data_IF_669780587639
#
_entry.id   IF_669780587639
#
_cell.length_a   1.000
_cell.length_b   1.000
_cell.length_c   1.000
_cell.angle_alpha   90.00
_cell.angle_beta   90.00
_cell.angle_gamma   90.00
#
_symmetry.space_group_name_H-M   'P 1'
#
loop_
_entity.id
_entity.type
_entity.pdbx_description
1 polymer ?
#
# COMPACT_ATOMS: atom_id res chain seq x y z
N UNK A 1 14.46 -10.14 -25.74
CA UNK A 1 15.49 -10.77 -24.37
C UNK A 1 15.01 -10.78 -23.44
N UNK A 2 14.36 -11.81 -22.93
CA UNK A 2 13.64 -11.56 -21.05
C UNK A 2 14.52 -11.81 -19.82
N UNK A 3 14.67 -10.86 -19.50
CA UNK A 3 15.29 -11.28 -18.38
C UNK A 3 14.82 -12.02 -17.35
N UNK A 4 15.57 -13.37 -16.78
CA UNK A 4 15.20 -14.83 -16.20
C UNK A 4 13.82 -13.79 -14.99
N UNK A 5 13.25 -14.42 -14.81
CA UNK A 5 11.74 -14.23 -13.74
C UNK A 5 12.89 -13.66 -12.77
N UNK A 6 13.76 -14.07 -11.73
CA UNK A 6 14.33 -14.06 -10.17
C UNK A 6 14.57 -12.52 -10.72
N UNK A 7 15.44 -12.15 -12.04
CA UNK A 7 15.94 -11.03 -12.01
C UNK A 7 15.25 -9.97 -11.84
N UNK A 8 13.82 -10.08 -13.14
CA UNK A 8 12.31 -9.23 -12.89
C UNK A 8 12.62 -8.90 -11.50
N UNK A 9 12.07 -9.62 -10.37
CA UNK A 9 11.89 -9.97 -9.19
C UNK A 9 12.56 -8.80 -8.10
N UNK A 10 14.33 -9.13 -8.51
CA UNK A 10 15.24 -8.67 -7.63
C UNK A 10 15.23 -6.73 -8.25
N UNK A 11 14.86 -6.76 -9.51
CA UNK A 11 14.91 -5.34 -9.97
C UNK A 11 13.68 -4.74 -9.30
N UNK A 12 12.11 -5.68 -8.92
CA UNK A 12 11.58 -4.88 -8.49
C UNK A 12 11.67 -4.52 -7.04
N UNK A 13 12.39 -5.61 -6.55
CA UNK A 13 12.62 -4.98 -4.86
C UNK A 13 13.18 -3.92 -4.90
N UNK A 14 14.41 -3.70 -5.83
CA UNK A 14 15.42 -2.37 -5.69
C UNK A 14 14.08 -1.25 -5.94
N UNK A 15 13.35 -1.08 -6.76
CA UNK A 15 12.53 -0.22 -7.11
C UNK A 15 11.38 -0.24 -6.00
N UNK A 16 10.75 -0.93 -4.76
CA UNK A 16 10.01 -0.98 -3.79
C UNK A 16 10.44 -0.49 -2.60
N UNK A 17 9.72 0.97 -2.76
CA UNK A 17 10.20 1.58 -1.19
C UNK A 17 10.15 0.81 -0.06
N UNK A 18 11.06 1.22 1.03
CA UNK A 18 10.87 0.72 2.11
C UNK A 18 10.36 1.74 2.89
N UNK A 19 9.41 1.42 4.37
CA UNK A 19 8.95 2.98 5.05
C UNK A 19 9.18 2.12 6.34
N UNK A 20 10.65 2.54 7.13
CA UNK A 20 10.85 2.50 8.55
C UNK A 20 10.14 2.77 9.61
N UNK A 21 9.40 3.65 9.02
CA UNK A 21 8.10 3.42 10.21
C UNK A 21 6.78 2.34 10.55
N UNK A 22 6.97 1.77 9.69
CA UNK A 22 6.35 0.21 9.33
C UNK A 22 7.26 -0.97 10.06
N UNK A 23 8.25 -1.17 10.75
CA UNK A 23 8.61 -1.79 11.74
C UNK A 23 8.39 -3.42 12.03
N UNK A 24 8.99 -4.19 10.84
CA UNK A 24 7.86 -5.75 10.90
C UNK A 24 6.61 -5.57 10.38
N UNK A 25 6.10 -4.53 9.55
CA UNK A 25 5.01 -4.78 8.76
C UNK A 25 5.39 -3.95 7.47
N UNK A 26 6.18 -3.83 6.97
CA UNK A 26 6.83 -3.09 5.86
C UNK A 26 6.61 -3.75 4.72
N UNK A 27 5.51 -3.82 3.79
CA UNK A 27 5.37 -4.37 2.30
C UNK A 27 6.97 -4.63 1.49
N UNK A 28 7.92 -3.68 1.41
CA UNK A 28 8.79 -3.93 0.88
C UNK A 28 9.80 -5.31 1.66
N UNK A 29 9.93 -5.15 3.07
CA UNK A 29 10.85 -6.04 3.39
C UNK A 29 10.04 -7.12 3.53
N UNK A 30 8.84 -7.45 3.46
CA UNK A 30 8.51 -8.44 3.21
C UNK A 30 8.50 -9.46 1.72
N UNK A 31 8.58 -8.28 0.56
CA UNK A 31 8.30 -8.42 -0.52
C UNK A 31 10.02 -9.37 -0.63
N UNK A 32 11.00 -8.56 -0.28
CA UNK A 32 12.38 -8.90 -0.46
C UNK A 32 12.20 -10.41 0.23
N UNK A 33 11.90 -10.73 1.76
CA UNK A 33 11.95 -11.95 2.29
C UNK A 33 11.46 -13.64 1.19
N UNK A 34 10.00 -12.98 1.12
CA UNK A 34 9.28 -13.59 0.00
C UNK A 34 10.04 -14.36 -1.16
N UNK A 35 10.26 -13.46 -1.46
CA UNK A 35 11.43 -13.24 -2.62
C UNK A 35 12.43 -14.38 -2.83
N UNK A 36 13.33 -14.02 -1.75
CA UNK A 36 14.82 -14.91 -1.34
C UNK A 36 13.87 -15.79 -0.68
N UNK A 37 12.67 -16.09 -0.25
CA UNK A 37 12.14 -18.05 0.50
C UNK A 37 11.90 -18.81 -0.94
N UNK A 38 11.32 -17.66 -2.21
CA UNK A 38 10.33 -17.92 -3.30
C UNK A 38 11.37 -18.74 -4.45
N UNK A 39 12.92 -17.93 -4.29
CA UNK A 39 14.01 -18.31 -5.30
C UNK A 39 15.23 -19.09 -4.31
N UNK A 40 15.00 -19.31 -3.91
CA UNK A 40 16.34 -20.07 -2.82
C UNK A 40 17.17 -20.55 -3.96
N UNK A 41 17.25 -21.25 -5.10
CA UNK A 41 18.53 -21.25 -5.67
C UNK A 41 18.77 -19.86 -7.04
N UNK A 42 18.24 -19.35 -6.79
CA UNK A 42 18.24 -18.08 -7.57
C UNK A 42 17.54 -18.36 -8.93
N UNK A 43 18.64 -18.53 -9.82
CA UNK A 43 18.05 -18.64 -11.39
C UNK A 43 17.30 -19.55 -11.62
N UNK A 44 18.11 -20.79 -10.98
CA UNK A 44 17.96 -22.25 -10.83
C UNK A 44 16.36 -22.67 -10.64
N UNK A 45 16.13 -21.99 -9.85
CA UNK A 45 14.87 -22.13 -9.14
C UNK A 45 13.72 -22.81 -9.94
N UNK A 46 13.20 -23.79 -9.95
CA UNK A 46 12.14 -25.20 -10.82
C UNK A 46 11.05 -24.03 -10.26
N UNK A 47 10.39 -23.40 -10.72
CA UNK A 47 8.72 -22.86 -10.70
C UNK A 47 7.68 -23.87 -10.77
N UNK A 48 7.01 -24.04 -9.94
CA UNK A 48 5.54 -24.87 -10.26
C UNK A 48 5.18 -24.65 -11.34
N UNK A 49 4.50 -23.38 -10.81
CA UNK A 49 3.60 -22.53 -11.58
C UNK A 49 3.78 -21.13 -12.15
N UNK A 50 4.67 -21.34 -13.81
CA UNK A 50 5.49 -20.02 -14.26
C UNK A 50 4.41 -18.98 -14.50
N UNK A 51 3.09 -19.31 -14.82
CA UNK A 51 2.35 -18.41 -15.30
C UNK A 51 1.53 -17.51 -14.17
N UNK A 52 0.99 -18.05 -13.05
CA UNK A 52 1.12 -17.40 -12.23
C UNK A 52 1.93 -17.22 -11.09
N UNK A 53 3.73 -17.37 -11.31
CA UNK A 53 5.02 -16.25 -10.86
C UNK A 53 4.67 -15.51 -12.08
N UNK A 54 4.52 -15.66 -13.00
CA UNK A 54 4.11 -14.09 -13.80
C UNK A 54 3.33 -12.96 -13.28
N UNK A 55 2.18 -13.23 -13.62
CA UNK A 55 1.15 -12.67 -12.96
C UNK A 55 1.02 -11.94 -12.16
N UNK A 56 1.85 -12.54 -10.71
CA UNK A 56 2.06 -12.42 -9.23
C UNK A 56 3.10 -10.91 -9.78
N UNK A 57 3.80 -10.98 -10.48
CA UNK A 57 5.42 -9.96 -10.92
C UNK A 57 4.37 -8.65 -11.08
N UNK A 58 3.59 -8.96 -12.36
CA UNK A 58 2.84 -8.11 -12.95
C UNK A 58 1.59 -7.44 -12.28
N UNK A 59 1.15 -8.07 -11.48
CA UNK A 59 0.41 -7.52 -10.35
C UNK A 59 1.13 -6.46 -9.23
N UNK A 60 1.90 -6.98 -9.14
CA UNK A 60 3.23 -6.22 -7.94
C UNK A 60 3.80 -5.01 -8.63
N UNK A 61 4.15 -4.93 -10.23
CA UNK A 61 4.87 -3.82 -10.83
C UNK A 61 3.86 -2.67 -11.08
N UNK A 62 2.73 -3.50 -11.50
CA UNK A 62 0.89 -2.41 -11.51
C UNK A 62 1.30 -1.53 -10.57
N UNK A 63 1.09 -2.15 -9.29
CA UNK A 63 1.41 -1.57 -7.96
C UNK A 63 2.17 -0.18 -7.78
N UNK A 64 3.62 -0.94 -7.63
CA UNK A 64 4.52 -0.18 -7.69
C UNK A 64 4.90 1.05 -8.89
N UNK A 65 4.49 0.90 -9.83
CA UNK A 65 3.87 1.84 -10.99
C UNK A 65 3.00 2.69 -10.66
N UNK A 66 1.72 1.98 -9.87
CA UNK A 66 0.54 3.67 -9.54
C UNK A 66 0.21 3.07 -10.77
N UNK A 67 0.03 2.30 -11.63
CA UNK A 67 -0.76 2.22 -12.87
C UNK A 67 -2.27 2.93 -12.73
N UNK A 68 -3.28 2.03 -11.80
CA UNK A 68 -4.49 2.41 -11.41
C UNK A 68 -4.55 4.06 -11.14
N UNK A 69 -3.39 4.71 -10.19
CA UNK A 69 -3.83 5.97 -9.56
C UNK A 69 -3.80 7.15 -10.81
N UNK A 70 -2.97 6.23 -11.40
CA UNK A 70 -2.77 7.36 -13.09
C UNK A 70 -3.33 7.06 -13.94
N UNK A 71 -4.48 5.95 -14.19
CA UNK A 71 -5.79 5.43 -14.82
C UNK A 71 -6.78 6.03 -14.37
N UNK A 72 -7.00 6.47 -13.38
CA UNK A 72 -8.32 6.59 -12.58
C UNK A 72 -7.96 7.76 -11.47
N UNK A 73 -8.04 8.71 -12.31
CA UNK A 73 -7.30 10.20 -11.09
C UNK A 73 -8.59 10.32 -10.31
N UNK A 74 -8.85 10.73 -9.30
CA UNK A 74 -9.47 11.00 -8.29
C UNK A 74 -9.48 12.52 -7.91
N UNK A 75 -11.03 12.78 -7.82
CA UNK A 75 -10.82 14.66 -7.57
C UNK A 75 -10.76 14.52 -6.38
N UNK A 76 -10.59 13.89 -5.32
CA UNK A 76 -10.57 14.11 -3.66
C UNK A 76 -9.29 13.20 -3.48
N UNK A 77 -7.92 13.74 -2.86
CA UNK A 77 -6.81 13.08 -2.48
C UNK A 77 -7.25 12.62 -0.52
N UNK A 78 -8.47 12.23 -0.38
CA UNK A 78 -8.86 11.38 0.55
C UNK A 78 -9.67 10.60 0.93
N UNK A 79 -9.31 9.54 1.22
CA UNK A 79 -9.98 8.54 1.81
C UNK A 79 -11.39 8.58 2.02
N UNK A 80 -12.37 7.57 1.99
CA UNK A 80 -14.01 7.27 1.74
C UNK A 80 -13.93 7.79 3.70
N UNK A 81 -13.60 7.76 4.30
CA UNK A 81 -13.75 8.51 5.84
C UNK A 81 -13.34 10.10 5.71
N UNK A 82 -13.05 10.40 4.51
CA UNK A 82 -12.39 12.10 4.63
C UNK A 82 -10.81 12.37 5.00
N UNK A 83 -9.88 11.42 5.09
CA UNK A 83 -8.63 11.38 5.89
C UNK A 83 -8.03 11.35 4.90
N UNK A 84 -6.60 12.40 4.94
CA UNK A 84 -5.83 12.61 3.90
C UNK A 84 -4.97 11.58 4.06
N UNK A 85 -3.92 11.22 3.11
CA UNK A 85 -2.78 10.24 2.91
C UNK A 85 -1.48 10.48 3.93
N UNK A 86 -1.81 12.07 4.86
CA UNK A 86 -0.60 11.90 5.75
C UNK A 86 -1.33 11.58 7.05
N UNK A 87 -2.21 12.43 7.24
CA UNK A 87 -2.90 11.46 8.28
C UNK A 87 -3.24 9.87 8.86
N UNK A 88 -3.12 9.22 7.08
CA UNK A 88 -3.01 7.83 7.26
C UNK A 88 -1.52 7.47 7.05
N UNK A 89 -0.47 7.56 6.94
CA UNK A 89 0.57 7.58 6.88
C UNK A 89 0.77 7.33 8.86
N UNK A 90 0.08 8.95 9.14
CA UNK A 90 0.55 8.74 10.98
C UNK A 90 -0.15 7.65 11.41
N UNK A 91 -1.41 7.57 11.43
CA UNK A 91 -1.91 6.32 11.69
C UNK A 91 -1.03 5.07 11.90
N UNK A 92 -0.70 4.70 10.42
CA UNK A 92 -0.29 3.40 10.43
C UNK A 92 1.63 3.60 10.45
N UNK A 93 2.08 4.85 11.03
CA UNK A 93 3.65 4.57 11.64
C UNK A 93 3.79 3.90 12.57
N UNK A 94 3.38 2.95 13.88
CA UNK A 94 3.43 2.16 15.09
C UNK A 94 3.42 3.49 16.13
N UNK A 95 3.98 4.51 15.59
CA UNK A 95 3.75 5.10 16.69
C UNK A 95 2.84 6.04 17.77
N UNK A 96 2.34 4.82 18.17
CA UNK A 96 0.79 5.18 19.09
C UNK A 96 1.21 4.88 20.39
N UNK A 97 2.83 4.18 20.77
CA UNK A 97 2.92 4.92 22.28
C UNK A 97 4.01 5.70 22.01
N UNK A 98 4.76 6.94 21.90
CA UNK A 98 5.10 8.35 21.36
C UNK A 98 4.17 9.51 20.69
N UNK A 99 2.72 9.11 21.14
CA UNK A 99 2.20 10.56 20.58
C UNK A 99 2.54 11.47 21.35
N UNK A 100 2.86 12.78 20.85
CA UNK A 100 2.75 14.27 21.18
C UNK A 100 1.37 14.29 21.98
N UNK A 101 0.76 15.28 22.47
CA UNK A 101 -0.63 15.42 23.00
C UNK A 101 -1.31 16.03 22.10
N UNK A 102 -0.54 16.63 21.09
CA UNK A 102 -1.15 17.34 19.56
C UNK A 102 -1.40 16.12 18.80
N UNK A 103 -0.96 15.11 18.59
CA UNK A 103 -1.27 13.92 18.08
C UNK A 103 -2.34 12.85 18.55
N UNK A 104 -2.73 12.91 20.03
CA UNK A 104 -4.06 12.18 20.82
C UNK A 104 -4.96 12.81 20.21
N UNK A 105 -4.96 14.75 19.89
CA UNK A 105 -6.29 15.56 19.51
C UNK A 105 -6.65 15.15 18.18
N UNK A 106 -5.82 15.18 17.38
CA UNK A 106 -5.87 14.23 15.95
C UNK A 106 -6.30 13.57 15.51
N UNK A 107 -5.91 12.70 16.54
CA UNK A 107 -6.52 10.88 16.51
C UNK A 107 -8.20 10.90 16.99
N UNK A 108 -8.25 11.71 18.17
CA UNK A 108 -9.70 12.30 18.40
C UNK A 108 -10.44 12.41 17.49
N UNK A 109 -10.17 13.21 16.80
CA UNK A 109 -10.96 13.78 15.73
C UNK A 109 -11.20 13.02 14.58
N UNK A 110 -10.30 12.20 14.59
CA UNK A 110 -9.90 10.99 13.57
C UNK A 110 -10.85 10.46 13.78
N UNK A 111 -10.68 9.69 14.41
CA UNK A 111 -11.82 8.04 15.02
C UNK A 111 -13.56 8.77 15.17
N UNK A 112 -13.40 10.20 15.62
CA UNK A 112 -14.82 10.58 15.60
C UNK A 112 -15.38 10.86 14.11
N UNK A 113 -14.88 11.08 13.24
CA UNK A 113 -15.23 11.04 11.55
C UNK A 113 -14.65 9.44 11.33
N UNK A 114 -13.93 8.62 12.06
CA UNK A 114 -14.86 7.00 11.71
C UNK A 114 -16.01 6.32 12.04
N UNK A 115 -16.20 6.79 13.61
CA UNK A 115 -17.37 6.57 14.03
C UNK A 115 -18.58 6.97 13.66
N UNK A 116 -18.83 8.26 12.71
CA UNK A 116 -19.69 8.55 11.82
C UNK A 116 -20.23 7.55 10.72
N UNK A 117 -20.91 7.35 11.05
CA UNK A 117 -21.63 6.55 9.97
C UNK A 117 -22.11 7.27 8.58
N UNK A 118 -22.24 7.13 7.56
CA UNK A 118 -22.56 8.03 6.06
C UNK A 118 -24.18 8.40 6.50
N UNK A 119 -24.82 8.15 7.43
CA UNK A 119 -26.63 8.33 7.84
C UNK A 119 -26.31 10.14 7.60
N UNK A 120 -25.13 11.16 7.65
CA UNK A 120 -25.35 12.52 7.53
C UNK A 120 -25.08 12.73 6.51
N UNK A 121 -25.21 12.77 4.99
CA UNK A 121 -24.96 12.93 4.29
C UNK A 121 -26.49 13.75 3.90
N UNK A 122 -26.11 15.40 3.81
CA UNK A 122 -27.59 16.42 3.39
C UNK A 122 -28.00 15.81 2.22
N UNK A 123 -29.51 15.46 1.97
CA UNK A 123 -29.78 15.19 0.62
C UNK A 123 -29.38 16.50 -0.28
N UNK A 124 -29.41 15.93 -1.58
CA UNK A 124 -29.32 16.46 -2.47
C UNK A 124 -30.90 16.95 -2.83
N UNK A 125 -31.08 18.50 -2.51
CA UNK A 125 -32.15 19.23 -2.94
C UNK A 125 -32.56 18.60 -4.15
N UNK A 126 -33.64 17.97 -5.31
CA UNK A 126 -34.44 17.98 -6.50
C UNK A 126 -34.10 19.03 -6.91
N UNK A 127 -32.79 18.82 -8.12
CA UNK A 127 -32.75 19.68 -9.27
C UNK A 127 -34.36 19.46 -10.16
N UNK A 128 -35.14 20.70 -10.25
CA UNK A 128 -36.26 21.05 -10.70
C UNK A 128 -35.41 21.31 -12.83
#
# INVERSE_FOLDING_TARGET
MSATRYRRFLKLCEEWPRDETKKGRDLGTFLRQRVAAAFREGENTQIADPEKCDQMYESLARINGNIYRQRFPRVRDTSFTGVTVEECRLLLSGSMQQTDEAKKGLWKTLMERFSKSPEDAPEKAPEK
#
